data_IF_987354886087
#
_entry.id   IF_987354886087
#
_cell.length_a   1.000
_cell.length_b   1.000
_cell.length_c   1.000
_cell.angle_alpha   90.00
_cell.angle_beta   90.00
_cell.angle_gamma   90.00
#
_symmetry.space_group_name_H-M   'P 1'
#
loop_
_entity.id
_entity.type
_entity.pdbx_description
1 polymer ?
#
# COMPACT_ATOMS: atom_id res chain seq x y z
N UNK A 1 20.03 -21.97 -15.89
CA UNK A 1 20.74 -21.14 -14.92
C UNK A 1 19.65 -21.19 -13.85
N UNK A 2 20.61 -21.87 -12.87
CA UNK A 2 19.96 -21.49 -11.06
C UNK A 2 20.07 -19.94 -11.51
N UNK A 3 18.73 -19.76 -10.65
CA UNK A 3 18.41 -18.57 -9.74
C UNK A 3 18.84 -18.95 -8.14
N UNK A 4 19.83 -18.30 -7.90
CA UNK A 4 20.35 -18.46 -6.55
C UNK A 4 19.08 -18.09 -5.74
N UNK A 5 18.40 -18.97 -4.28
CA UNK A 5 17.85 -18.48 -3.42
C UNK A 5 17.81 -18.11 -2.59
N UNK A 6 17.38 -16.67 -2.46
CA UNK A 6 16.69 -15.91 -1.12
C UNK A 6 17.70 -14.79 0.02
N UNK A 7 18.77 -14.35 -0.70
CA UNK A 7 19.72 -13.43 -0.05
C UNK A 7 19.73 -11.96 -0.46
N UNK A 8 19.21 -11.66 -1.52
CA UNK A 8 19.36 -10.46 -2.66
C UNK A 8 18.15 -9.99 -2.81
N UNK A 9 17.02 -10.09 -2.22
CA UNK A 9 15.52 -9.73 -2.74
C UNK A 9 14.93 -8.50 -1.35
N UNK A 10 14.93 -7.26 -2.07
CA UNK A 10 14.25 -6.46 -0.83
C UNK A 10 13.19 -5.73 -1.44
N UNK A 11 12.13 -5.91 -0.75
CA UNK A 11 10.95 -5.45 -0.82
C UNK A 11 10.44 -4.16 -0.24
N UNK A 12 9.78 -3.34 -0.98
CA UNK A 12 9.83 -1.99 -1.12
C UNK A 12 8.24 -1.55 -0.52
N UNK A 13 7.89 -1.10 0.34
CA UNK A 13 6.47 -0.43 0.55
C UNK A 13 6.52 0.90 0.90
N UNK A 14 5.41 1.23 0.52
CA UNK A 14 4.87 3.09 0.36
C UNK A 14 3.73 3.10 1.21
N UNK A 15 3.51 3.78 1.89
CA UNK A 15 2.20 3.89 2.74
C UNK A 15 1.63 5.31 2.37
N UNK A 16 0.13 5.69 2.12
CA UNK A 16 -0.30 6.71 2.67
C UNK A 16 -1.32 6.75 3.84
N UNK A 17 -1.55 7.80 4.56
CA UNK A 17 -1.95 8.06 5.82
C UNK A 17 -3.08 8.86 6.21
N UNK A 18 -4.17 8.99 6.92
CA UNK A 18 -4.78 10.01 7.30
C UNK A 18 -4.11 10.96 8.32
N UNK A 19 -2.66 10.91 8.60
CA UNK A 19 -2.17 11.60 9.53
C UNK A 19 -0.52 10.85 10.19
N UNK A 20 0.04 11.25 10.90
CA UNK A 20 1.13 10.79 11.77
C UNK A 20 0.73 9.99 12.87
N UNK A 21 -0.35 10.14 13.31
CA UNK A 21 -0.67 9.18 14.98
C UNK A 21 -0.85 8.03 14.80
N UNK A 22 0.17 7.52 15.26
CA UNK A 22 -0.41 5.67 15.15
C UNK A 22 -0.86 5.17 15.92
N UNK A 23 -2.02 5.57 17.09
CA UNK A 23 -2.69 5.05 17.86
C UNK A 23 -4.34 5.95 17.17
N UNK A 24 -4.42 6.74 16.14
CA UNK A 24 -5.20 7.52 15.98
C UNK A 24 -6.09 7.54 14.18
N UNK A 25 -4.66 7.71 13.22
CA UNK A 25 -4.47 7.65 12.35
C UNK A 25 -4.61 5.99 11.46
N UNK A 26 -5.43 6.05 10.80
CA UNK A 26 -5.04 4.51 9.60
C UNK A 26 -4.05 4.63 8.33
N UNK A 27 -4.16 3.80 7.66
CA UNK A 27 -3.83 3.64 5.84
C UNK A 27 -5.11 3.96 5.09
N UNK A 28 -4.60 4.99 4.02
CA UNK A 28 -5.40 5.08 3.26
C UNK A 28 -5.01 4.31 1.77
N UNK A 29 -3.59 4.17 1.41
CA UNK A 29 -3.03 3.63 0.53
C UNK A 29 -1.85 2.78 0.29
N UNK A 30 -1.69 1.96 -0.10
CA UNK A 30 -0.19 0.60 -0.13
C UNK A 30 -0.19 0.22 -1.24
N UNK A 31 1.22 0.50 -1.51
CA UNK A 31 1.74 -0.02 -2.88
C UNK A 31 3.00 -0.62 -2.07
N UNK A 32 3.07 -1.74 -3.69
CA UNK A 32 4.84 -2.90 -3.01
C UNK A 32 5.38 -3.23 -4.35
N UNK A 33 6.65 -3.62 -4.15
CA UNK A 33 7.20 -3.75 -4.95
C UNK A 33 8.26 -4.45 -4.90
N UNK A 34 8.98 -5.49 -5.34
CA UNK A 34 10.29 -6.46 -5.32
C UNK A 34 10.94 -6.06 -6.17
N UNK A 35 12.50 -5.85 -5.50
CA UNK A 35 13.73 -5.74 -6.26
C UNK A 35 14.61 -6.94 -6.12
N UNK A 36 15.85 -6.91 -6.66
CA UNK A 36 17.07 -7.64 -6.41
C UNK A 36 17.90 -6.60 -6.15
N UNK A 37 19.45 -6.51 -5.68
CA UNK A 37 20.00 -6.38 -4.77
C UNK A 37 20.18 -5.12 -5.27
N UNK A 38 20.57 -4.89 -7.02
CA UNK A 38 20.99 -4.29 -7.77
C UNK A 38 19.72 -3.01 -8.20
N UNK A 39 18.73 -3.03 -7.60
CA UNK A 39 17.34 -2.45 -7.78
C UNK A 39 16.90 -2.65 -8.95
N UNK A 40 16.99 -3.67 -9.63
CA UNK A 40 16.32 -4.18 -10.62
C UNK A 40 14.43 -4.66 -10.10
N UNK A 41 13.17 -4.19 -11.02
CA UNK A 41 11.99 -4.72 -10.43
C UNK A 41 12.30 -6.27 -11.01
N UNK A 42 11.59 -7.22 -9.54
CA UNK A 42 11.06 -8.45 -9.84
C UNK A 42 9.52 -8.67 -9.84
N UNK A 43 9.17 -8.28 -9.37
CA UNK A 43 7.61 -7.67 -9.27
C UNK A 43 7.16 -6.63 -8.91
N UNK A 44 6.08 -6.19 -9.15
CA UNK A 44 4.80 -5.12 -8.76
C UNK A 44 3.62 -6.28 -8.20
N UNK A 45 3.49 -5.89 -6.38
CA UNK A 45 2.05 -5.63 -6.03
C UNK A 45 0.86 -5.11 -6.35
N UNK A 46 0.17 -5.17 -5.71
CA UNK A 46 -1.43 -4.79 -6.14
C UNK A 46 -0.63 -2.69 -5.29
N UNK A 47 -1.86 -2.02 -6.07
CA UNK A 47 -1.64 -0.66 -5.48
C UNK A 47 -3.15 -0.45 -5.30
N UNK A 48 -3.39 -0.52 -3.81
CA UNK A 48 -4.78 -0.72 -3.62
C UNK A 48 -5.00 0.67 -3.01
N UNK A 49 -6.05 1.53 -2.58
CA UNK A 49 -6.88 2.69 -2.03
C UNK A 49 -7.44 1.77 -0.71
N UNK A 50 -7.77 1.51 0.14
CA UNK A 50 -8.56 1.21 1.52
C UNK A 50 -9.52 2.33 1.75
N UNK A 51 -10.76 1.45 1.79
CA UNK A 51 -11.85 2.02 2.15
C UNK A 51 -12.25 2.51 3.28
N UNK A 52 -12.44 4.06 3.30
CA UNK A 52 -12.36 4.67 4.68
C UNK A 52 -14.16 5.43 4.86
N UNK A 53 -14.85 5.49 5.82
CA UNK A 53 -16.15 6.41 5.52
C UNK A 53 -15.52 7.95 5.56
N UNK A 54 -16.12 8.86 4.67
CA UNK A 54 -15.96 10.31 4.13
C UNK A 54 -15.96 10.78 5.79
N UNK A 55 -16.69 11.01 7.21
CA UNK A 55 -16.62 11.43 8.24
C UNK A 55 -14.27 10.91 8.74
N UNK A 56 -13.93 9.98 8.24
CA UNK A 56 -12.74 9.92 8.92
C UNK A 56 -11.74 10.66 8.02
N UNK A 57 -12.27 10.65 6.58
CA UNK A 57 -11.57 11.81 5.93
C UNK A 57 -11.34 13.24 6.62
N UNK A 58 -12.65 13.93 6.10
CA UNK A 58 -13.13 15.06 6.84
C UNK A 58 -12.14 15.25 8.20
N UNK A 59 -12.06 14.48 8.93
CA UNK A 59 -11.52 14.54 10.29
C UNK A 59 -9.29 14.77 10.03
N UNK A 60 -9.28 14.52 9.03
CA UNK A 60 -7.77 14.43 8.74
C UNK A 60 -7.64 16.39 8.84
N UNK A 61 -5.97 16.36 8.97
CA UNK A 61 -5.79 17.81 9.26
C UNK A 61 -5.93 18.35 7.85
N UNK A 62 -5.67 20.00 7.67
CA UNK A 62 -5.79 20.79 6.01
C UNK A 62 -4.99 20.17 5.28
N UNK A 63 -3.62 19.98 5.73
CA UNK A 63 -2.52 19.45 4.69
C UNK A 63 -3.18 18.01 4.04
N UNK A 64 -3.64 17.21 4.71
CA UNK A 64 -3.64 15.70 4.53
C UNK A 64 -4.84 15.94 3.56
N UNK A 65 -6.19 16.63 4.11
CA UNK A 65 -7.20 16.95 3.07
C UNK A 65 -6.51 17.43 1.61
N UNK A 66 -6.02 18.79 1.85
CA UNK A 66 -4.83 19.21 0.28
C UNK A 66 -4.43 18.37 -0.35
N UNK A 67 -3.91 17.46 0.29
CA UNK A 67 -2.82 16.38 -0.73
C UNK A 67 -3.74 15.45 -1.16
N UNK A 68 -4.26 14.41 -0.22
CA UNK A 68 -5.14 13.70 -1.09
C UNK A 68 -5.74 14.04 -1.93
N UNK A 69 -6.93 14.91 -1.44
CA UNK A 69 -7.54 15.46 -3.16
C UNK A 69 -6.90 15.99 -3.89
N UNK A 70 -5.48 16.88 -4.33
CA UNK A 70 -5.03 16.97 -5.22
C UNK A 70 -4.15 15.78 -5.62
N UNK A 71 -4.30 14.82 -5.42
CA UNK A 71 -3.38 13.42 -5.96
C UNK A 71 -4.43 13.10 -6.48
N UNK A 72 -5.75 12.75 -6.03
CA UNK A 72 -7.04 12.10 -6.25
C UNK A 72 -7.13 10.82 -5.39
N UNK A 73 -6.02 10.25 -4.60
CA UNK A 73 -6.26 9.30 -3.38
C UNK A 73 -7.60 9.92 -3.03
N UNK A 74 -8.24 10.66 -2.19
CA UNK A 74 -9.22 10.83 -1.48
C UNK A 74 -10.56 10.02 -2.16
N UNK A 75 -10.94 10.77 -3.53
CA UNK A 75 -11.97 10.11 -4.38
C UNK A 75 -11.73 8.34 -4.45
N UNK A 76 -10.32 8.10 -4.84
CA UNK A 76 -10.45 6.54 -4.86
C UNK A 76 -10.67 5.66 -3.56
N UNK A 77 -10.40 6.83 -2.14
CA UNK A 77 -10.46 6.03 -1.08
C UNK A 77 -12.66 5.72 -1.05
N UNK A 78 -13.04 6.88 -1.07
CA UNK A 78 -14.36 7.02 -1.27
C UNK A 78 -14.98 6.08 -2.09
N UNK A 79 -14.12 5.29 -3.59
CA UNK A 79 -14.86 4.81 -4.61
C UNK A 79 -14.41 2.71 -3.91
N UNK A 80 -13.48 3.10 -3.13
CA UNK A 80 -12.62 1.72 -2.83
C UNK A 80 -13.80 0.82 -2.13
N UNK A 81 -14.26 -0.52 -2.62
CA UNK A 81 -14.73 -1.62 -1.83
C UNK A 81 -13.70 -2.76 -0.87
N UNK A 82 -11.97 -1.64 -0.93
CA UNK A 82 -10.90 -2.93 -0.68
C UNK A 82 -10.87 -3.02 1.07
N UNK A 83 -11.29 -3.66 1.87
CA UNK A 83 -10.60 -3.63 3.45
C UNK A 83 -9.81 -3.42 3.85
N UNK A 84 -8.78 -2.96 4.79
CA UNK A 84 -7.59 -3.11 5.15
C UNK A 84 -7.37 -4.62 5.46
N UNK A 85 -8.46 -5.62 5.92
CA UNK A 85 -8.29 -6.87 5.80
C UNK A 85 -8.04 -7.82 4.51
N UNK A 86 -8.85 -7.02 3.53
CA UNK A 86 -8.41 -7.75 1.91
C UNK A 86 -7.08 -7.10 1.35
N UNK A 87 -6.72 -6.04 1.91
CA UNK A 87 -5.44 -5.59 1.42
C UNK A 87 -4.27 -6.56 1.96
N UNK A 88 -4.26 -6.86 3.00
CA UNK A 88 -4.03 -7.74 4.06
C UNK A 88 -3.32 -8.78 3.16
N UNK A 89 -5.01 -9.74 2.60
CA UNK A 89 -5.02 -10.91 2.31
C UNK A 89 -4.24 -10.78 0.61
N UNK A 90 -4.57 -9.86 -0.22
CA UNK A 90 -3.98 -10.04 -1.33
C UNK A 90 -2.53 -10.21 -1.45
N UNK A 91 -1.24 -9.19 -0.32
CA UNK A 91 -0.07 -8.64 -0.25
C UNK A 91 0.47 -10.35 0.32
N UNK A 92 -0.36 -11.16 1.02
CA UNK A 92 -0.09 -12.27 1.58
C UNK A 92 -0.06 -13.66 0.72
N UNK A 93 -1.50 -13.29 -0.01
CA UNK A 93 -1.60 -14.05 -1.31
C UNK A 93 -0.56 -13.87 -2.67
N UNK A 94 -0.45 -13.17 -3.00
CA UNK A 94 0.75 -12.83 -4.09
C UNK A 94 1.98 -13.32 -3.17
N UNK A 95 2.72 -12.95 -2.42
CA UNK A 95 3.73 -13.79 -1.65
C UNK A 95 3.79 -15.58 -2.36
N UNK A 96 2.66 -15.62 -2.23
CA UNK A 96 2.80 -17.18 -2.23
C UNK A 96 2.87 -17.91 -3.62
N UNK A 97 2.01 -17.03 -4.42
CA UNK A 97 1.48 -17.60 -5.50
C UNK A 97 3.27 -17.24 -6.49
N UNK A 98 3.76 -16.20 -6.18
CA UNK A 98 4.88 -15.95 -7.31
C UNK A 98 6.37 -16.77 -7.01
N UNK A 99 6.03 -17.08 -5.82
CA UNK A 99 7.72 -18.37 -5.34
C UNK A 99 8.37 -16.56 -4.79
N UNK A 100 8.04 -15.84 -4.25
CA UNK A 100 8.94 -14.77 -2.90
C UNK A 100 9.50 -15.09 -2.15
N UNK A 101 9.62 -16.67 -1.37
CA UNK A 101 10.04 -16.87 -0.33
C UNK A 101 11.35 -18.08 -0.73
#
# INVERSE_FOLDING_TARGET
MAIAAGQDRLIWIDLEMTGLDTGADSILEIATVVTDSQLQVLAEGPELAIAHPLPVLEAMDEWNRNQHGRSGLWQRVLDSDVTLALAIGYWVGTRKLRGFT
#
